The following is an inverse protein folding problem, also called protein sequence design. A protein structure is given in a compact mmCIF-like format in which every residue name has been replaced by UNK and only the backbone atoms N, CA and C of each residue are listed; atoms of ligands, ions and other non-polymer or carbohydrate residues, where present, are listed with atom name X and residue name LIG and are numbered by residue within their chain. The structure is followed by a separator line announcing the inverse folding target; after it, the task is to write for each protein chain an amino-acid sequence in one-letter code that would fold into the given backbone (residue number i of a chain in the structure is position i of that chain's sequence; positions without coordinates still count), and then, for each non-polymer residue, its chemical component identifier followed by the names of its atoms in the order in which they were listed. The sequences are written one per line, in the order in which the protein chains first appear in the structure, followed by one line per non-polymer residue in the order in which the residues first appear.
data_IF_167200399208
#
_entry.id   IF_167200399208
#
_cell.length_a   1.000
_cell.length_b   1.000
_cell.length_c   1.000
_cell.angle_alpha   90.00
_cell.angle_beta   90.00
_cell.angle_gamma   90.00
#
_symmetry.space_group_name_H-M   'P 1'
#
loop_
_entity.id
_entity.type
_entity.pdbx_description
1 polymer ?
#
# COMPACT_ATOMS: atom_id res chain seq x y z
N UNK A 1 -7.37 35.99 47.65
CA UNK A 1 -6.91 34.81 46.73
C UNK A 1 -6.97 35.48 45.04
N UNK A 2 -6.01 35.48 44.76
CA UNK A 2 -5.45 36.23 43.32
C UNK A 2 -5.58 35.27 42.14
N UNK A 3 -5.84 34.90 40.90
CA UNK A 3 -5.75 34.25 40.03
C UNK A 3 -4.22 34.78 39.26
N UNK A 4 -3.17 33.54 38.88
CA UNK A 4 -1.70 34.10 38.10
C UNK A 4 -1.82 33.03 37.10
N UNK A 5 -2.34 33.27 35.75
CA UNK A 5 -2.15 32.63 34.70
C UNK A 5 -0.74 33.28 34.11
N UNK A 6 0.05 32.68 34.27
CA UNK A 6 1.26 33.36 33.08
C UNK A 6 2.38 31.82 34.03
N UNK A 7 2.09 30.69 33.17
CA UNK A 7 3.60 30.19 32.35
C UNK A 7 2.60 28.61 31.61
N UNK A 8 2.72 28.36 30.35
CA UNK A 8 2.22 27.45 29.59
C UNK A 8 3.61 26.80 29.35
N UNK A 9 3.55 25.47 30.05
CA UNK A 9 4.82 24.09 29.31
C UNK A 9 4.06 23.24 29.72
N UNK A 10 3.59 22.17 27.99
CA UNK A 10 4.13 21.75 27.57
C UNK A 10 3.46 20.00 28.33
N UNK A 11 2.72 19.75 27.63
CA UNK A 11 2.28 18.35 27.31
C UNK A 11 3.37 16.76 28.10
N UNK A 12 2.50 16.55 29.18
CA UNK A 12 2.70 14.42 29.01
C UNK A 12 1.82 14.32 28.30
N UNK A 13 2.15 14.41 27.04
CA UNK A 13 1.77 13.29 25.91
C UNK A 13 2.05 12.47 25.91
N UNK A 14 1.26 11.48 26.47
CA UNK A 14 0.86 9.91 26.88
C UNK A 14 1.85 9.24 25.50
N UNK A 15 3.54 8.84 25.92
CA UNK A 15 4.06 7.44 25.35
C UNK A 15 2.56 6.53 24.91
N UNK A 16 1.69 6.65 24.22
CA UNK A 16 1.12 5.66 22.97
C UNK A 16 1.85 5.48 21.93
N UNK A 17 2.45 4.78 21.85
CA UNK A 17 3.60 4.36 21.18
C UNK A 17 2.70 3.33 20.35
N UNK A 18 1.66 3.49 19.22
CA UNK A 18 0.47 3.11 18.37
C UNK A 18 1.37 3.00 17.04
N UNK A 19 2.12 1.79 17.50
CA UNK A 19 2.52 0.92 16.04
C UNK A 19 1.58 -0.02 15.57
N UNK A 20 0.90 1.15 15.01
CA UNK A 20 -0.46 0.73 14.09
C UNK A 20 0.17 0.38 12.79
N UNK A 21 0.50 -0.53 12.55
CA UNK A 21 1.08 -1.34 11.13
C UNK A 21 0.16 -2.35 10.79
N UNK A 22 -0.59 -2.69 11.52
CA UNK A 22 -1.97 -3.75 10.33
C UNK A 22 -2.36 -3.22 9.66
N UNK A 23 -2.25 -3.77 8.74
CA UNK A 23 -2.59 -4.01 7.10
C UNK A 23 -3.18 -5.39 6.74
N UNK A 24 -3.81 -5.87 7.08
CA UNK A 24 -4.73 -7.58 7.03
C UNK A 24 -5.48 -6.62 6.36
N UNK A 25 -5.91 -6.60 5.10
CA UNK A 25 -7.09 -5.96 4.75
C UNK A 25 -7.16 -6.71 3.19
N UNK A 26 -6.51 -7.98 3.20
CA UNK A 26 -6.45 -8.22 1.70
C UNK A 26 -7.31 -8.98 0.73
N UNK A 27 -8.36 -9.11 0.97
CA UNK A 27 -9.78 -9.69 0.07
C UNK A 27 -10.57 -8.59 -0.41
N UNK A 28 -11.05 -7.23 0.09
CA UNK A 28 -11.68 -6.31 -0.46
C UNK A 28 -10.50 -4.86 -1.10
N UNK A 29 -9.34 -4.90 -0.46
CA UNK A 29 -8.49 -3.80 -1.82
C UNK A 29 -8.48 -4.49 -2.89
N UNK A 30 -7.67 -5.80 -2.62
CA UNK A 30 -7.50 -6.21 -3.90
C UNK A 30 -8.14 -6.14 -5.21
N UNK A 31 -9.28 -6.36 -5.17
CA UNK A 31 -10.95 -6.60 -5.66
C UNK A 31 -11.19 -5.09 -6.15
N UNK A 32 -10.95 -4.22 -5.58
CA UNK A 32 -11.02 -3.01 -6.23
C UNK A 32 -9.83 -2.66 -7.19
N UNK A 33 -8.88 -3.48 -6.80
CA UNK A 33 -7.32 -3.08 -7.68
C UNK A 33 -8.42 -3.89 -9.21
N UNK A 34 -8.93 -4.46 -9.44
CA UNK A 34 -8.90 -5.19 -10.60
C UNK A 34 -10.29 -4.88 -11.33
N UNK A 35 -11.56 -4.08 -10.61
CA UNK A 35 -12.30 -3.24 -11.17
C UNK A 35 -11.77 -1.81 -11.84
N UNK A 36 -10.25 -1.42 -10.90
CA UNK A 36 -9.90 0.25 -11.60
C UNK A 36 -9.23 -0.50 -12.40
N UNK A 37 -8.32 -1.37 -12.69
CA UNK A 37 -7.45 -1.80 -13.79
C UNK A 37 -8.59 -1.76 -15.12
N UNK A 38 -9.84 -2.30 -15.33
CA UNK A 38 -10.78 -2.59 -16.19
C UNK A 38 -11.53 -0.94 -16.67
N UNK A 39 -11.95 -0.37 -15.49
CA UNK A 39 -12.53 0.84 -15.40
C UNK A 39 -11.77 1.93 -16.01
N UNK A 40 -10.29 2.18 -16.43
CA UNK A 40 -9.36 2.91 -16.76
C UNK A 40 -8.91 3.28 -18.05
N UNK A 41 -8.96 4.77 -18.39
CA UNK A 41 -8.49 4.99 -19.75
C UNK A 41 -7.52 4.35 -20.62
N UNK A 42 -7.58 3.64 -21.51
CA UNK A 42 -6.85 2.63 -22.10
C UNK A 42 -5.06 3.34 -21.96
N UNK A 43 -4.62 4.98 -22.06
CA UNK A 43 -3.20 5.32 -22.24
C UNK A 43 -2.97 5.76 -20.90
N UNK A 44 -3.78 5.54 -19.74
CA UNK A 44 -3.29 6.21 -18.62
C UNK A 44 -2.54 4.72 -17.62
N UNK A 45 -1.77 4.96 -16.88
CA UNK A 45 -0.77 4.20 -15.96
C UNK A 45 -1.20 3.69 -14.40
N UNK A 46 -1.07 2.36 -14.05
CA UNK A 46 -2.22 2.28 -13.10
C UNK A 46 -1.14 0.95 -12.09
N UNK A 47 -0.95 0.86 -11.34
CA UNK A 47 -0.38 -0.06 -10.42
C UNK A 47 -1.50 -0.89 -9.45
N UNK A 48 -1.51 -1.94 -9.17
CA UNK A 48 -2.45 -2.43 -8.40
C UNK A 48 -2.06 -2.68 -6.73
N UNK A 49 -0.66 -2.43 -7.05
CA UNK A 49 0.25 -2.48 -5.86
C UNK A 49 0.70 -1.48 -5.09
N UNK A 50 -0.11 -0.66 -5.57
CA UNK A 50 -0.04 1.10 -4.80
C UNK A 50 0.74 1.12 -3.36
N UNK A 51 -0.17 0.28 -3.16
CA UNK A 51 -0.20 0.37 -1.12
C UNK A 51 1.37 -0.20 -0.72
N UNK A 52 1.62 -1.50 -1.47
CA UNK A 52 3.02 -1.51 -1.35
C UNK A 52 4.58 -1.11 -1.60
N UNK A 53 4.10 0.09 -2.46
CA UNK A 53 5.62 0.87 -3.37
C UNK A 53 5.08 1.87 -2.08
N UNK A 54 3.85 2.60 -1.89
CA UNK A 54 3.71 3.69 -1.13
C UNK A 54 4.99 3.54 0.36
N UNK A 55 4.49 2.05 0.63
CA UNK A 55 5.46 1.89 1.85
C UNK A 55 6.73 1.44 1.84
N UNK A 56 6.78 0.95 0.62
CA UNK A 56 8.78 0.99 0.27
C UNK A 56 9.18 2.58 0.22
N UNK A 57 8.41 3.12 -0.39
CA UNK A 57 8.87 4.91 -0.97
C UNK A 57 8.81 5.43 0.94
N UNK A 58 7.95 5.45 1.77
CA UNK A 58 7.95 5.62 3.15
C UNK A 58 9.17 4.78 4.23
N UNK A 59 9.67 3.97 3.69
CA UNK A 59 10.60 3.76 4.62
C UNK A 59 12.53 3.90 3.35
N UNK A 60 12.35 4.10 2.86
CA UNK A 60 13.00 5.42 1.81
C UNK A 60 13.25 6.48 2.63
N UNK A 61 12.20 7.35 2.59
CA UNK A 61 12.05 8.87 3.29
C UNK A 61 12.65 8.82 4.49
N UNK A 62 12.69 7.68 5.36
CA UNK A 62 12.67 7.38 6.73
C UNK A 62 14.38 7.26 7.06
N UNK A 63 14.82 6.44 6.09
CA UNK A 63 16.12 6.09 5.82
C UNK A 63 17.21 6.87 5.37
N UNK A 64 17.06 7.76 4.54
CA UNK A 64 17.80 8.61 4.19
C UNK A 64 18.36 7.75 2.32
N UNK A 65 16.90 7.04 1.83
CA UNK A 65 17.08 6.35 0.76
C UNK A 65 18.29 5.12 0.71
N UNK A 66 18.18 4.72 1.70
CA UNK A 66 19.29 3.22 2.15
C UNK A 66 18.08 2.20 1.78
N UNK A 67 18.34 1.30 0.59
CA UNK A 67 17.81 0.32 -0.01
C UNK A 67 17.72 -1.11 0.82
N UNK A 68 18.86 -1.05 1.41
CA UNK A 68 19.07 -2.37 1.94
C UNK A 68 18.53 -2.56 3.66
N UNK A 69 18.05 -1.65 4.26
CA UNK A 69 16.94 -1.61 5.01
C UNK A 69 15.39 -1.57 4.41
N UNK A 70 15.42 -1.29 2.97
CA UNK A 70 13.81 -1.39 3.00
C UNK A 70 13.42 -2.88 2.07
N UNK A 71 14.47 -3.67 1.57
CA UNK A 71 14.20 -5.23 1.18
C UNK A 71 13.40 -5.64 1.37
N UNK A 72 12.56 -5.66 2.36
CA UNK A 72 11.12 -6.51 2.96
C UNK A 72 9.52 -5.80 2.57
N UNK A 73 9.93 -4.67 2.14
CA UNK A 73 9.08 -3.68 1.50
C UNK A 73 8.72 -3.45 -0.22
N UNK A 74 10.32 -3.80 -0.95
CA UNK A 74 10.52 -4.38 -2.01
C UNK A 74 10.01 -5.60 -2.10
N UNK A 75 10.12 -6.58 -1.74
CA UNK A 75 9.43 -7.75 -1.88
C UNK A 75 8.34 -8.12 -2.15
N UNK A 76 8.21 -7.60 -1.00
CA UNK A 76 6.22 -7.51 -0.71
C UNK A 76 5.76 -7.00 -2.25
N UNK A 77 6.46 -5.68 -2.73
CA UNK A 77 5.78 -5.12 -3.99
C UNK A 77 6.26 -6.24 -4.92
N UNK A 78 7.14 -7.14 -4.99
CA UNK A 78 7.14 -7.44 -5.88
C UNK A 78 6.71 -8.72 -6.18
N UNK A 79 6.12 -9.52 -4.94
CA UNK A 79 5.37 -10.46 -5.04
C UNK A 79 3.30 -10.24 -5.11
N UNK A 80 3.41 -8.97 -4.81
CA UNK A 80 1.95 -8.45 -5.12
C UNK A 80 2.00 -8.45 -6.68
N UNK A 81 2.80 -8.02 -7.22
CA UNK A 81 3.36 -7.55 -9.01
C UNK A 81 3.47 -9.16 -9.58
N UNK A 82 3.69 -10.16 -9.02
CA UNK A 82 3.86 -11.87 -9.44
C UNK A 82 2.62 -11.97 -9.46
N UNK A 83 1.98 -12.03 -8.36
CA UNK A 83 0.25 -12.70 -7.73
C UNK A 83 -0.58 -11.75 -9.48
N UNK A 84 -0.33 -10.17 -9.18
CA UNK A 84 -1.25 -10.14 -10.07
C UNK A 84 -1.47 -10.54 -11.47
N UNK A 85 -0.02 -10.84 -12.31
CA UNK A 85 0.42 -11.15 -13.58
C UNK A 85 -0.53 -12.34 -13.54
N UNK A 86 -0.34 -13.90 -12.66
CA UNK A 86 -0.70 -14.76 -12.07
C UNK A 86 -2.21 -14.75 -12.66
N UNK A 87 -2.86 -13.61 -11.61
CA UNK A 87 -4.28 -13.67 -11.93
C UNK A 87 -4.93 -13.19 -13.02
N UNK A 88 -4.34 -11.95 -13.79
CA UNK A 88 -4.91 -11.56 -14.96
C UNK A 88 -4.44 -12.58 -16.26
N UNK A 89 -3.12 -13.58 -16.46
CA UNK A 89 -3.29 -14.49 -17.04
C UNK A 89 -3.79 -16.09 -16.83
N UNK A 90 -4.62 -16.03 -16.10
CA UNK A 90 -5.58 -16.75 -15.84
C UNK A 90 -7.21 -16.06 -16.33
N UNK A 91 -6.77 -14.70 -16.07
CA UNK A 91 -8.69 -14.36 -16.29
C UNK A 91 -8.50 -14.53 -18.03
N UNK A 92 -7.31 -13.87 -18.78
CA UNK A 92 -7.29 -14.00 -19.89
C UNK A 92 -7.85 -15.63 -20.64
N UNK A 93 -6.77 -16.47 -20.06
CA UNK A 93 -7.07 -17.69 -20.23
C UNK A 93 -8.42 -17.97 -19.73
N UNK A 94 -9.15 -17.83 -19.37
CA UNK A 94 -11.10 -18.10 -18.82
C UNK A 94 -11.56 -17.31 -20.16
N UNK A 95 -11.64 -15.94 -20.19
CA UNK A 95 -11.73 -15.11 -21.42
C UNK A 95 -11.54 -15.93 -22.89
N UNK A 96 -10.61 -16.39 -23.47
CA UNK A 96 -10.09 -16.68 -24.18
C UNK A 96 -10.39 -18.34 -24.47
N UNK A 97 -10.90 -19.09 -23.64
CA UNK A 97 -11.18 -20.34 -23.62
C UNK A 97 -12.68 -20.33 -24.32
N UNK A 98 -13.78 -19.23 -24.61
CA UNK A 98 -14.81 -19.15 -25.02
C UNK A 98 -14.98 -18.81 -26.41
N UNK A 99 -13.76 -18.28 -27.05
CA UNK A 99 -14.07 -17.77 -28.22
C UNK A 99 -13.24 -18.81 -29.35
N UNK A 100 -12.93 -20.25 -28.97
CA UNK A 100 -12.50 -21.10 -29.85
C UNK A 100 -13.34 -22.47 -29.39
N UNK A 101 -14.07 -22.32 -29.34
CA UNK A 101 -15.44 -23.22 -28.89
C UNK A 101 -16.80 -23.12 -29.73
#
# INVERSE_FOLDING_TARGET
MSITFTDISIDTFTMSGQTAGEGGGEDTEWKKGGARFTSKRYSEYFDPCQEAADRSLKCLRRNGGDRAMCMDYFDAYKACKKQWMAEMAEQKRREGKGWFS
#
